data_IF_988398984318
#
_entry.id   IF_988398984318
#
_cell.length_a   1.000
_cell.length_b   1.000
_cell.length_c   1.000
_cell.angle_alpha   90.00
_cell.angle_beta   90.00
_cell.angle_gamma   90.00
#
_symmetry.space_group_name_H-M   'P 1'
#
loop_
_entity.id
_entity.type
_entity.pdbx_description
1 polymer ?
#
# COMPACT_ATOMS: atom_id res chain seq x y z
N UNK A 1 -6.92 25.35 -0.68
CA UNK A 1 -6.26 24.70 -1.97
C UNK A 1 -5.15 24.15 -1.86
N UNK A 2 -4.47 25.40 -2.41
CA UNK A 2 -2.58 25.02 -1.96
C UNK A 2 -1.82 25.16 -0.64
N UNK A 3 -2.20 25.94 0.11
CA UNK A 3 -2.14 25.90 1.80
C UNK A 3 -2.50 24.27 2.22
N UNK A 4 -3.98 24.33 1.99
CA UNK A 4 -3.93 22.68 2.43
C UNK A 4 -3.46 21.54 1.93
N UNK A 5 -2.96 21.45 0.50
CA UNK A 5 -2.23 20.08 0.21
C UNK A 5 -0.84 20.30 0.52
N UNK A 6 -0.41 21.28 0.28
CA UNK A 6 0.81 21.56 1.70
C UNK A 6 0.58 20.95 3.07
N UNK A 7 -0.26 21.37 4.19
CA UNK A 7 -0.80 20.68 5.21
C UNK A 7 -0.34 19.49 4.94
N UNK A 8 -1.75 18.89 4.37
CA UNK A 8 -1.77 17.29 3.89
C UNK A 8 -0.52 16.41 3.41
N UNK A 9 0.53 17.73 3.08
CA UNK A 9 1.84 16.64 3.13
C UNK A 9 2.60 16.09 4.12
N UNK A 10 2.63 17.00 5.32
CA UNK A 10 3.11 16.80 6.16
C UNK A 10 2.22 15.71 7.27
N UNK A 11 0.81 15.77 7.31
CA UNK A 11 0.25 14.71 7.76
C UNK A 11 0.63 13.27 7.35
N UNK A 12 0.80 13.15 5.87
CA UNK A 12 1.62 12.24 5.09
C UNK A 12 2.76 11.63 6.17
N UNK A 13 3.49 12.61 5.85
CA UNK A 13 4.75 12.57 6.66
C UNK A 13 4.78 11.79 8.15
N UNK A 14 3.60 12.11 8.94
CA UNK A 14 3.52 11.86 9.98
C UNK A 14 2.59 10.08 10.05
N UNK A 15 1.63 10.20 9.41
CA UNK A 15 1.40 9.17 9.30
C UNK A 15 2.56 8.03 9.20
N UNK A 16 3.43 8.10 8.37
CA UNK A 16 4.55 7.11 8.21
C UNK A 16 5.97 7.23 9.06
N UNK A 17 5.82 8.12 9.88
CA UNK A 17 6.85 8.19 10.48
C UNK A 17 6.87 8.28 12.08
N UNK A 18 5.04 8.77 12.46
CA UNK A 18 4.87 8.67 14.24
C UNK A 18 4.47 7.23 14.42
N UNK A 19 4.80 6.87 15.55
CA UNK A 19 4.33 6.11 16.39
C UNK A 19 3.78 6.84 18.03
N UNK A 20 3.38 7.91 18.00
CA UNK A 20 2.11 8.67 18.76
C UNK A 20 1.32 9.51 18.60
N UNK A 21 0.27 8.42 19.53
CA UNK A 21 -1.33 8.43 19.38
C UNK A 21 -1.60 9.44 18.84
N UNK A 22 -1.48 11.16 19.69
CA UNK A 22 -2.05 12.30 19.49
C UNK A 22 -1.51 12.48 18.16
N UNK A 23 -0.59 12.19 17.32
CA UNK A 23 0.04 12.76 16.15
C UNK A 23 -0.86 11.85 14.82
N UNK A 24 -0.87 10.67 15.05
CA UNK A 24 -1.72 10.08 14.40
C UNK A 24 -3.42 10.48 14.44
N UNK A 25 -3.92 10.37 15.64
CA UNK A 25 -5.55 11.22 15.68
C UNK A 25 -5.58 12.43 15.29
N UNK A 26 -4.44 13.18 15.39
CA UNK A 26 -4.66 14.12 14.37
C UNK A 26 -4.01 14.44 12.90
N UNK A 27 -3.24 13.68 12.65
CA UNK A 27 -3.50 12.93 11.37
C UNK A 27 -4.97 12.31 10.61
N UNK A 28 -5.85 11.67 11.05
CA UNK A 28 -6.81 11.16 11.32
C UNK A 28 -8.03 12.32 10.26
N UNK A 29 -7.92 13.02 11.56
CA UNK A 29 -8.84 14.31 11.59
C UNK A 29 -8.23 15.12 10.32
N UNK A 30 -7.00 15.44 9.64
CA UNK A 30 -6.29 16.09 8.88
C UNK A 30 -7.46 15.17 7.53
N UNK A 31 -7.12 14.26 7.44
CA UNK A 31 -7.44 13.25 6.16
C UNK A 31 -9.25 13.69 5.95
N UNK A 32 -10.07 13.28 6.88
CA UNK A 32 -11.20 13.08 7.53
C UNK A 32 -11.57 14.97 6.90
N UNK A 33 -10.86 15.92 7.03
CA UNK A 33 -10.98 17.15 6.94
C UNK A 33 -10.63 17.61 5.16
N UNK A 34 -10.28 16.68 4.80
CA UNK A 34 -9.61 16.64 3.12
C UNK A 34 -10.77 16.10 2.86
N UNK A 35 -11.16 15.02 3.16
CA UNK A 35 -12.35 14.19 2.72
C UNK A 35 -13.43 15.02 2.29
N UNK A 36 -13.80 15.80 3.67
CA UNK A 36 -14.95 16.38 3.55
C UNK A 36 -14.76 18.17 2.33
N UNK A 37 -13.74 18.51 2.50
CA UNK A 37 -13.63 19.57 1.38
C UNK A 37 -13.64 18.73 0.31
N UNK A 38 -12.84 17.71 -0.18
CA UNK A 38 -12.93 17.61 -1.54
C UNK A 38 -14.58 16.87 -1.81
N UNK A 39 -15.03 16.56 -1.09
CA UNK A 39 -16.46 15.84 -1.09
C UNK A 39 -17.77 17.69 -1.28
N UNK A 40 -17.13 18.27 -1.23
CA UNK A 40 -17.84 19.33 -1.46
C UNK A 40 -17.75 20.33 -2.84
N UNK A 41 -16.57 19.91 -3.09
CA UNK A 41 -16.05 20.59 -4.30
C UNK A 41 -16.59 19.58 -5.50
N UNK A 42 -17.30 18.31 -5.59
CA UNK A 42 -17.47 17.19 -6.24
C UNK A 42 -16.26 16.58 -7.04
N UNK A 43 -15.27 16.49 -5.97
CA UNK A 43 -13.89 15.73 -6.27
C UNK A 43 -14.00 14.23 -5.18
N UNK A 44 -14.59 13.28 -5.77
CA UNK A 44 -15.24 12.33 -5.60
C UNK A 44 -13.49 11.10 -4.89
N UNK A 45 -13.21 10.80 -6.46
CA UNK A 45 -12.35 10.05 -6.26
C UNK A 45 -10.93 10.57 -5.27
N UNK A 46 -11.17 12.04 -5.15
CA UNK A 46 -9.86 12.67 -4.10
C UNK A 46 -10.60 12.74 -2.69
N UNK A 47 -11.89 12.32 -2.82
CA UNK A 47 -12.45 12.10 -1.36
C UNK A 47 -12.49 10.74 -0.60
N UNK A 48 -12.38 9.39 -1.73
CA UNK A 48 -12.28 8.23 -1.23
C UNK A 48 -10.79 7.55 -1.06
N UNK A 49 -9.89 8.66 -1.75
CA UNK A 49 -8.35 8.82 -0.96
C UNK A 49 -8.25 9.11 0.04
N UNK A 50 -8.62 10.06 0.45
CA UNK A 50 -8.65 10.47 1.96
C UNK A 50 -9.27 10.14 2.53
N UNK A 51 -10.25 9.49 2.43
CA UNK A 51 -10.85 8.31 3.48
C UNK A 51 -10.10 6.92 3.46
N UNK A 52 -9.49 6.56 2.75
CA UNK A 52 -8.77 5.43 2.66
C UNK A 52 -7.31 5.54 3.40
N UNK A 53 -6.54 6.82 3.44
CA UNK A 53 -5.69 7.27 4.47
C UNK A 53 -6.04 7.50 5.29
N UNK A 54 -7.01 7.86 5.91
CA UNK A 54 -7.93 8.13 7.26
C UNK A 54 -8.29 6.62 8.11
N UNK A 55 -9.01 5.66 7.20
CA UNK A 55 -9.06 4.53 7.98
C UNK A 55 -7.74 3.57 8.21
N UNK A 56 -6.84 4.28 7.21
CA UNK A 56 -5.69 3.27 7.18
C UNK A 56 -4.71 3.70 8.98
N UNK A 57 -4.90 5.11 9.32
CA UNK A 57 -4.55 5.70 10.37
C UNK A 57 -5.30 5.34 11.77
N UNK A 58 -6.87 4.93 11.54
CA UNK A 58 -7.47 4.42 12.45
C UNK A 58 -7.18 2.83 12.64
N UNK A 59 -6.95 2.17 11.73
CA UNK A 59 -6.25 0.70 11.66
C UNK A 59 -5.26 0.90 12.76
N UNK A 60 -4.67 1.28 12.09
CA UNK A 60 -2.91 1.52 13.29
C UNK A 60 -3.44 2.11 14.43
N UNK A 61 -4.22 2.61 14.86
CA UNK A 61 -5.04 3.19 16.52
C UNK A 61 -5.89 2.33 16.68
N UNK A 62 -6.07 0.54 16.00
CA UNK A 62 -6.45 0.06 17.03
C UNK A 62 -7.79 0.08 17.15
N UNK A 63 -8.67 0.91 16.04
CA UNK A 63 -9.93 1.59 15.77
C UNK A 63 -10.43 -0.11 15.23
N UNK A 64 -11.79 -0.81 15.57
CA UNK A 64 -12.41 -1.88 14.97
C UNK A 64 -13.39 -1.21 14.34
N UNK A 65 -14.53 -0.03 13.86
CA UNK A 65 -15.58 0.14 13.43
C UNK A 65 -15.04 1.37 12.24
N UNK A 66 -14.64 2.41 12.72
CA UNK A 66 -14.15 3.59 11.54
C UNK A 66 -13.46 3.24 10.49
N UNK A 67 -12.42 2.59 10.71
CA UNK A 67 -11.65 1.81 9.41
C UNK A 67 -12.77 1.26 8.49
N UNK A 68 -13.63 0.40 8.78
CA UNK A 68 -14.76 0.01 7.72
C UNK A 68 -15.79 1.07 7.30
N UNK A 69 -16.17 1.59 8.14
CA UNK A 69 -16.81 2.75 7.32
C UNK A 69 -16.40 3.70 6.40
N UNK A 70 -15.15 4.16 6.48
CA UNK A 70 -14.11 4.81 5.88
C UNK A 70 -13.64 3.63 4.58
N UNK A 71 -13.67 2.52 4.70
CA UNK A 71 -13.66 1.64 3.60
C UNK A 71 -14.55 1.80 2.45
N UNK A 72 -15.92 0.99 3.16
CA UNK A 72 -17.07 0.73 2.66
C UNK A 72 -17.73 2.72 1.98
N UNK A 73 -17.37 3.61 2.33
CA UNK A 73 -17.78 4.84 1.67
C UNK A 73 -16.41 4.97 0.70
N UNK A 74 -15.09 4.93 0.88
CA UNK A 74 -13.95 5.02 -0.23
C UNK A 74 -14.27 4.23 -1.49
N UNK A 75 -14.67 2.57 -1.29
CA UNK A 75 -14.99 2.04 -2.58
C UNK A 75 -16.66 2.45 -2.86
N UNK A 76 -17.12 2.76 -2.82
CA UNK A 76 -18.17 3.13 -3.15
C UNK A 76 -18.38 4.50 -3.61
N UNK A 77 -17.25 5.35 -3.51
CA UNK A 77 -16.90 6.84 -4.41
C UNK A 77 -16.22 6.70 -5.42
N UNK A 78 -14.83 5.55 -5.20
CA UNK A 78 -13.65 5.95 -5.62
C UNK A 78 -14.27 5.18 -7.36
N UNK A 79 -15.62 4.65 -7.28
CA UNK A 79 -15.78 4.04 -8.80
C UNK A 79 -17.03 5.14 -9.36
N UNK A 80 -17.58 5.55 -8.67
CA UNK A 80 -19.00 6.86 -8.88
C UNK A 80 -18.33 7.45 -9.43
N UNK A 81 -18.55 7.55 -11.17
CA UNK A 81 -18.56 8.65 -12.30
C UNK A 81 -18.96 9.95 -12.34
N UNK A 82 -19.25 10.54 -11.28
CA UNK A 82 -19.70 11.62 -11.11
C UNK A 82 -19.33 13.17 -11.32
N UNK A 83 -17.86 13.40 -11.60
CA UNK A 83 -17.38 14.89 -12.11
C UNK A 83 -16.13 14.93 -12.66
N UNK A 84 -15.98 15.35 -13.49
CA UNK A 84 -14.58 15.86 -13.97
C UNK A 84 -13.20 15.73 -13.89
N UNK A 85 -12.81 14.62 -14.81
CA UNK A 85 -11.37 15.03 -15.55
C UNK A 85 -10.44 13.95 -15.14
N UNK A 86 -10.30 13.64 -14.50
CA UNK A 86 -9.15 12.30 -13.76
C UNK A 86 -9.14 11.24 -14.64
N UNK A 87 -7.62 11.08 -14.74
CA UNK A 87 -7.10 10.02 -15.78
C UNK A 87 -7.50 8.69 -15.07
N UNK A 88 -7.50 7.77 -16.29
CA UNK A 88 -7.82 5.96 -16.04
C UNK A 88 -6.51 5.86 -14.50
N UNK A 89 -5.67 6.32 -14.49
CA UNK A 89 -4.55 6.23 -13.66
C UNK A 89 -4.40 6.72 -12.25
N UNK A 90 -5.48 7.88 -12.21
CA UNK A 90 -5.49 8.75 -10.87
C UNK A 90 -6.50 7.56 -10.61
N UNK A 91 -7.63 6.76 -11.07
CA UNK A 91 -8.63 5.81 -10.37
C UNK A 91 -7.80 4.81 -9.89
N UNK A 92 -7.03 3.80 -10.48
CA UNK A 92 -6.12 2.79 -9.97
C UNK A 92 -5.58 3.60 -9.13
N UNK A 93 -4.62 4.57 -9.12
CA UNK A 93 -3.94 5.19 -7.75
C UNK A 93 -4.98 5.30 -6.44
N UNK A 94 -6.30 5.45 -7.16
CA UNK A 94 -7.10 5.73 -5.62
C UNK A 94 -7.60 4.08 -5.28
N UNK A 95 -8.02 2.89 -6.54
CA UNK A 95 -8.19 1.52 -6.18
C UNK A 95 -7.02 1.29 -4.88
N UNK A 96 -5.96 1.13 -5.30
CA UNK A 96 -4.24 0.74 -5.22
C UNK A 96 -4.68 1.06 -3.57
N UNK A 97 -4.87 2.31 -3.19
CA UNK A 97 -5.03 2.75 -1.95
C UNK A 97 -5.79 2.12 -1.10
N UNK A 98 -7.36 2.01 -1.66
CA UNK A 98 -8.58 1.52 -0.45
C UNK A 98 -7.97 -0.04 -0.27
N UNK A 99 -7.49 -0.78 -1.68
CA UNK A 99 -6.48 -2.21 -1.57
C UNK A 99 -5.60 -2.30 -0.10
N UNK A 100 -4.83 -1.60 -0.16
CA UNK A 100 -4.05 -0.95 1.42
C UNK A 100 -5.25 -1.13 2.56
N UNK A 101 -6.29 -0.23 2.44
CA UNK A 101 -6.71 0.12 3.59
C UNK A 101 -7.34 -1.68 4.08
N UNK A 102 -8.16 -2.46 3.08
CA UNK A 102 -8.32 -2.89 3.27
C UNK A 102 -7.68 -4.32 3.71
N UNK A 103 -6.72 -4.99 2.95
CA UNK A 103 -5.39 -5.50 3.71
C UNK A 103 -5.47 -5.65 4.87
N UNK A 104 -4.64 -3.85 5.42
CA UNK A 104 -4.43 -3.69 6.65
C UNK A 104 -5.38 -3.99 7.73
N UNK A 105 -6.88 -3.48 7.40
CA UNK A 105 -7.63 -3.87 8.81
C UNK A 105 -7.93 -5.64 8.69
N UNK A 106 -8.04 -6.37 7.67
CA UNK A 106 -8.26 -7.43 7.47
C UNK A 106 -7.05 -8.30 8.22
N UNK A 107 -5.88 -8.15 7.85
CA UNK A 107 -5.02 -8.13 8.88
C UNK A 107 -4.61 -7.64 10.38
N UNK A 108 -4.95 -6.98 10.41
CA UNK A 108 -4.81 -6.35 12.23
C UNK A 108 -5.83 -6.50 13.09
N UNK A 109 -6.62 -5.81 12.63
CA UNK A 109 -8.62 -6.05 13.05
C UNK A 109 -9.13 -7.28 12.99
N UNK A 110 -9.29 -8.09 12.20
CA UNK A 110 -9.80 -9.26 11.53
C UNK A 110 -9.34 -10.63 11.60
N UNK A 111 -8.13 -10.67 11.53
CA UNK A 111 -6.93 -11.51 11.72
C UNK A 111 -7.43 -12.99 10.67
N UNK A 112 -7.87 -11.90 9.21
CA UNK A 112 -7.83 -12.69 8.18
C UNK A 112 -6.54 -12.93 7.39
N UNK A 113 -5.23 -13.25 7.78
CA UNK A 113 -4.59 -13.25 6.84
C UNK A 113 -4.34 -13.39 5.09
N UNK A 114 -5.45 -14.47 4.57
CA UNK A 114 -5.50 -14.70 3.16
C UNK A 114 -5.83 -13.67 2.53
N UNK A 115 -7.39 -13.43 3.06
CA UNK A 115 -7.77 -11.95 2.49
C UNK A 115 -6.78 -10.73 2.03
N UNK A 116 -6.32 -10.52 3.20
CA UNK A 116 -5.34 -9.71 3.64
C UNK A 116 -4.42 -9.57 2.57
N UNK A 117 -4.11 -10.90 2.30
CA UNK A 117 -2.67 -11.07 1.19
C UNK A 117 -3.41 -10.76 -0.47
N UNK A 118 -4.40 -11.13 -0.30
CA UNK A 118 -5.21 -10.87 -1.89
C UNK A 118 -5.54 -9.46 -1.74
N UNK A 119 -5.97 -8.77 -0.85
CA UNK A 119 -5.70 -7.40 -1.09
C UNK A 119 -4.52 -6.09 -1.35
N UNK A 120 -3.63 -7.09 -0.44
CA UNK A 120 -2.09 -6.18 -0.37
C UNK A 120 -1.33 -6.94 -2.20
N UNK A 121 -1.80 -7.84 -2.55
CA UNK A 121 -1.73 -7.87 -4.14
C UNK A 121 -2.27 -7.42 -5.03
N UNK A 122 -3.43 -6.63 -4.73
CA UNK A 122 -4.10 -6.10 -5.91
C UNK A 122 -3.75 -4.66 -5.33
N UNK A 123 -3.40 -4.05 -4.19
CA UNK A 123 -2.44 -2.83 -3.95
C UNK A 123 -1.02 -2.78 -4.69
N UNK A 124 -0.55 -3.80 -4.77
CA UNK A 124 0.62 -4.27 -5.49
C UNK A 124 0.75 -4.06 -6.94
N UNK A 125 -0.59 -4.77 -7.54
CA UNK A 125 -0.63 -4.79 -8.75
C UNK A 125 -1.13 -3.46 -9.67
N UNK A 126 -2.20 -2.74 -8.63
CA UNK A 126 -2.49 -1.20 -9.29
C UNK A 126 -0.61 0.01 -8.88
N UNK A 127 -0.05 -0.41 -7.85
CA UNK A 127 1.18 0.54 -7.78
C UNK A 127 2.13 -0.01 -8.26
N UNK A 128 2.61 -1.34 -8.99
CA UNK A 128 3.53 -1.07 -10.02
C UNK A 128 3.01 -1.01 -11.27
N UNK A 129 1.69 -1.32 -11.99
CA UNK A 129 1.11 -0.40 -13.52
C UNK A 129 1.42 0.70 -13.27
N UNK A 130 1.45 1.55 -12.51
CA UNK A 130 1.86 2.97 -12.21
C UNK A 130 3.02 3.58 -11.82
N UNK A 131 3.96 2.77 -11.46
CA UNK A 131 5.29 3.07 -11.25
C UNK A 131 4.94 3.59 -9.73
N UNK A 132 4.22 3.47 -8.72
CA UNK A 132 4.07 4.22 -7.45
C UNK A 132 5.16 3.97 -6.36
N UNK A 133 6.27 3.81 -6.38
CA UNK A 133 7.11 3.29 -5.12
C UNK A 133 6.68 3.31 -3.88
N UNK A 134 6.22 4.42 -3.70
CA UNK A 134 5.91 4.23 -1.94
C UNK A 134 4.82 3.39 -1.36
N UNK A 135 3.93 3.45 -2.84
CA UNK A 135 2.57 2.38 -2.49
C UNK A 135 3.52 0.79 -2.40
N UNK A 136 4.38 0.70 -3.46
CA UNK A 136 5.11 -0.49 -3.57
C UNK A 136 5.60 -0.67 -2.61
N UNK A 137 5.69 -0.46 -2.04
CA UNK A 137 7.05 -0.47 -0.50
C UNK A 137 5.78 -0.62 0.60
N UNK A 138 4.83 0.31 0.74
CA UNK A 138 3.58 -0.34 1.57
C UNK A 138 2.63 -1.61 1.28
N UNK A 139 2.64 -1.60 -0.04
CA UNK A 139 2.75 -3.27 -0.28
C UNK A 139 3.48 -3.96 -0.08
N UNK A 140 4.83 -4.30 -0.54
CA UNK A 140 5.85 -5.23 -0.15
C UNK A 140 5.75 -5.56 1.14
N UNK A 141 5.83 -3.94 2.46
CA UNK A 141 5.66 -4.63 3.26
C UNK A 141 4.72 -5.11 4.03
N UNK A 142 3.39 -4.79 3.88
CA UNK A 142 2.45 -5.33 4.21
C UNK A 142 2.61 -6.72 4.03
N UNK A 143 2.83 -7.61 2.70
CA UNK A 143 3.11 -8.71 2.39
C UNK A 143 3.90 -9.85 2.99
N UNK A 144 5.11 -9.02 3.33
CA UNK A 144 6.43 -9.68 4.37
C UNK A 144 5.67 -9.71 5.74
N UNK A 145 4.62 -8.73 6.19
CA UNK A 145 4.06 -9.18 7.34
C UNK A 145 3.22 -9.99 7.32
N UNK A 146 2.09 -9.87 6.19
CA UNK A 146 0.83 -10.77 6.12
C UNK A 146 1.50 -12.21 5.97
N UNK A 147 2.63 -12.32 5.77
CA UNK A 147 3.10 -13.69 5.04
C UNK A 147 3.81 -14.39 6.59
N UNK A 148 3.76 -13.73 7.81
CA UNK A 148 4.22 -14.46 8.86
C UNK A 148 3.14 -15.57 9.24
N UNK A 149 1.69 -14.84 9.25
CA UNK A 149 0.19 -15.38 9.59
C UNK A 149 0.38 -16.53 8.48
N UNK A 150 1.02 -16.89 7.32
CA UNK A 150 0.44 -17.86 6.30
C UNK A 150 0.70 -18.96 6.14
N UNK A 151 1.60 -19.30 7.45
CA UNK A 151 1.67 -21.04 7.23
C UNK A 151 2.44 -21.51 6.17
N UNK A 152 1.72 -22.39 5.81
CA UNK A 152 1.79 -23.50 4.46
C UNK A 152 1.54 -22.93 3.09
N UNK A 153 0.26 -21.87 3.35
CA UNK A 153 0.22 -20.86 1.99
C UNK A 153 1.20 -20.90 1.33
N UNK A 154 0.98 -21.35 -0.05
CA UNK A 154 2.16 -21.01 -0.98
C UNK A 154 2.00 -20.21 -2.09
N UNK A 155 3.20 -19.65 -2.40
CA UNK A 155 3.27 -18.66 -3.55
C UNK A 155 2.06 -18.30 -4.88
N UNK A 156 2.41 -19.61 -5.42
CA UNK A 156 1.36 -19.93 -6.52
C UNK A 156 -0.31 -20.47 -6.34
N UNK A 157 -0.43 -20.41 -5.28
CA UNK A 157 -1.69 -20.33 -4.86
C UNK A 157 -2.16 -18.53 -4.44
N UNK A 158 -1.28 -18.21 -3.76
CA UNK A 158 -1.59 -16.80 -3.62
C UNK A 158 -1.51 -15.65 -4.93
N UNK A 159 -0.46 -15.70 -5.38
CA UNK A 159 -0.80 -15.54 -7.01
C UNK A 159 -1.52 -15.47 -7.39
N UNK A 160 -1.74 -16.94 -7.87
CA UNK A 160 -3.32 -17.08 -9.07
C UNK A 160 -4.41 -16.49 -8.44
N UNK A 161 -4.84 -16.57 -7.25
CA UNK A 161 -5.57 -16.15 -6.49
C UNK A 161 -6.01 -13.95 -7.07
N UNK A 162 -5.17 -13.36 -7.48
CA UNK A 162 -4.82 -11.94 -8.20
C UNK A 162 -4.32 -11.74 -9.56
N UNK A 163 -3.29 -12.40 -10.34
CA UNK A 163 -2.71 -12.75 -11.38
C UNK A 163 -3.11 -13.51 -11.90
N UNK A 164 -4.50 -13.40 -12.62
CA UNK A 164 -5.29 -15.08 -13.33
C UNK A 164 -4.73 -15.16 -14.50
N UNK A 165 -4.07 -14.09 -14.94
CA UNK A 165 -3.56 -14.10 -16.71
C UNK A 165 -2.15 -14.76 -16.06
N UNK A 166 -1.28 -15.31 -15.16
CA UNK A 166 -0.33 -15.55 -14.84
C UNK A 166 1.21 -14.75 -14.83
N UNK A 167 1.96 -15.33 -14.84
CA UNK A 167 3.51 -14.66 -14.80
C UNK A 167 4.10 -15.11 -16.24
N UNK A 168 3.77 -14.55 -17.60
CA UNK A 168 4.47 -14.52 -18.67
C UNK A 168 5.24 -13.72 -19.15
N UNK A 169 6.33 -13.46 -20.10
CA UNK A 169 6.87 -12.47 -20.69
C UNK A 169 6.03 -11.50 -21.00
N UNK A 170 4.44 -12.20 -21.90
CA UNK A 170 3.85 -11.28 -22.58
C UNK A 170 2.91 -10.65 -21.65
N UNK A 171 2.56 -10.54 -20.37
CA UNK A 171 2.05 -9.79 -19.12
C UNK A 171 3.13 -8.80 -18.78
N UNK A 172 4.52 -8.52 -18.86
CA UNK A 172 5.39 -8.00 -18.23
C UNK A 172 4.60 -6.46 -18.41
N UNK A 173 4.41 -6.16 -20.05
CA UNK A 173 3.92 -5.08 -20.85
C UNK A 173 3.21 -4.72 -19.87
N UNK A 174 1.98 -5.40 -20.13
CA UNK A 174 0.16 -5.38 -19.40
C UNK A 174 0.40 -4.82 -17.81
N UNK A 175 1.57 -5.37 -17.07
CA UNK A 175 1.20 -5.04 -15.79
C UNK A 175 2.41 -4.17 -15.35
N UNK A 176 3.54 -3.30 -16.47
CA UNK A 176 4.44 -2.17 -16.24
C UNK A 176 4.55 -1.36 -17.06
N UNK A 177 2.85 -0.49 -17.24
CA UNK A 177 2.91 0.09 -18.54
C UNK A 177 3.91 1.50 -18.12
N UNK A 178 3.86 1.59 -17.13
CA UNK A 178 4.67 3.00 -16.22
C UNK A 178 6.15 2.86 -16.97
N UNK A 179 6.64 1.44 -16.73
CA UNK A 179 8.02 1.04 -16.45
C UNK A 179 9.08 1.69 -15.88
N UNK A 180 9.26 1.91 -14.93
CA UNK A 180 10.16 2.28 -13.76
C UNK A 180 11.07 1.28 -12.84
N UNK A 181 11.85 1.47 -12.37
CA UNK A 181 12.85 0.14 -12.04
C UNK A 181 12.42 0.06 -11.03
N UNK A 182 11.69 0.08 -9.96
CA UNK A 182 10.85 -0.37 -8.84
C UNK A 182 9.93 -1.35 -9.47
N UNK A 183 9.16 -0.94 -10.12
CA UNK A 183 8.21 -1.88 -11.03
C UNK A 183 8.81 -3.19 -11.86
N UNK A 184 9.85 -2.60 -12.19
CA UNK A 184 10.72 -3.88 -13.44
C UNK A 184 11.12 -5.16 -11.73
N UNK A 185 11.65 -4.44 -10.61
CA UNK A 185 12.65 -5.30 -9.61
C UNK A 185 11.15 -6.39 -8.60
N UNK A 186 10.44 -5.11 -8.54
CA UNK A 186 8.97 -6.76 -8.29
C UNK A 186 8.58 -7.50 -9.25
N UNK A 187 8.28 -7.25 -10.34
CA UNK A 187 7.95 -8.34 -11.41
C UNK A 187 8.69 -9.69 -11.61
N UNK A 188 10.43 -9.34 -11.50
CA UNK A 188 11.41 -9.87 -11.53
C UNK A 188 11.01 -10.96 -10.18
N UNK A 189 11.33 -10.39 -9.01
CA UNK A 189 10.87 -11.09 -7.74
C UNK A 189 9.79 -11.73 -8.00
N UNK A 190 8.18 -11.67 -8.17
CA UNK A 190 7.51 -12.25 -8.12
C UNK A 190 7.71 -13.19 -9.54
N UNK A 191 8.25 -12.89 -10.58
CA UNK A 191 8.44 -13.96 -11.46
C UNK A 191 9.33 -15.12 -11.23
N UNK A 192 10.35 -14.97 -10.44
CA UNK A 192 11.23 -15.98 -9.67
C UNK A 192 10.24 -16.94 -8.82
N UNK A 193 9.86 -15.82 -7.91
CA UNK A 193 8.95 -17.24 -6.97
C UNK A 193 8.18 -17.93 -7.46
N UNK A 194 7.30 -17.19 -8.91
CA UNK A 194 6.17 -18.26 -9.50
C UNK A 194 7.45 -19.27 -9.85
N UNK A 195 8.24 -19.04 -10.78
CA UNK A 195 8.91 -20.01 -11.96
C UNK A 195 9.70 -20.79 -11.01
N UNK A 196 9.95 -20.77 -9.98
CA UNK A 196 10.42 -21.94 -9.05
C UNK A 196 9.75 -23.13 -8.39
N UNK A 197 10.71 -24.40 -9.28
CA UNK A 197 9.92 -25.39 -8.65
C UNK A 197 9.47 -26.11 -7.74
N UNK A 198 10.59 -25.40 -6.92
CA UNK A 198 10.30 -25.87 -5.26
C UNK A 198 8.73 -25.40 -4.58
N UNK A 199 8.11 -24.48 -5.55
CA UNK A 199 6.72 -23.41 -5.05
C UNK A 199 6.84 -23.21 -3.30
N UNK A 200 7.90 -22.36 -3.17
CA UNK A 200 8.03 -22.04 -1.60
C UNK A 200 6.65 -21.47 -1.35
N UNK A 201 6.39 -21.56 0.05
CA UNK A 201 5.56 -20.87 1.26
C UNK A 201 5.84 -19.42 0.99
N UNK A 202 4.39 -18.68 0.98
CA UNK A 202 4.87 -16.97 1.79
C UNK A 202 5.64 -16.74 2.89
N UNK A 203 5.74 -17.26 4.20
CA UNK A 203 6.42 -17.47 5.09
C UNK A 203 7.93 -18.02 4.94
N UNK A 204 8.03 -18.34 4.09
CA UNK A 204 9.76 -18.98 3.88
C UNK A 204 10.54 -17.61 3.37
N UNK A 205 9.49 -17.16 1.90
CA UNK A 205 10.03 -15.57 1.02
C UNK A 205 9.67 -14.75 1.85
N UNK A 206 9.08 -14.41 2.62
CA UNK A 206 8.73 -13.30 3.64
C UNK A 206 10.03 -12.32 3.61
N UNK A 207 11.27 -12.54 3.48
CA UNK A 207 12.32 -11.59 4.08
C UNK A 207 12.81 -11.19 2.68
N UNK A 208 12.15 -11.62 1.39
CA UNK A 208 12.74 -11.07 -0.01
C UNK A 208 11.74 -9.92 0.04
N UNK A 209 10.87 -10.06 0.08
CA UNK A 209 9.71 -9.45 0.23
C UNK A 209 9.51 -7.67 1.10
N UNK A 210 10.20 -8.37 2.45
CA UNK A 210 10.75 -7.08 3.44
C UNK A 210 12.30 -6.32 2.93
N UNK A 211 13.12 -6.96 2.44
CA UNK A 211 14.30 -6.71 1.88
C UNK A 211 13.86 -5.35 0.45
N UNK A 212 13.24 -6.07 -0.30
CA UNK A 212 12.59 -5.31 -1.51
C UNK A 212 12.27 -3.95 -1.25
N UNK A 213 11.08 -4.05 0.16
CA UNK A 213 10.37 -2.74 0.71
C UNK A 213 11.30 -1.60 1.24
N UNK A 214 12.23 -2.33 2.07
CA UNK A 214 13.44 -1.38 2.52
C UNK A 214 14.14 -0.80 1.59
N UNK A 215 14.67 -1.60 0.51
CA UNK A 215 15.55 -0.89 -0.59
C UNK A 215 15.19 0.23 -1.42
N UNK A 216 13.92 -0.26 -1.73
CA UNK A 216 12.78 0.90 -2.13
C UNK A 216 12.43 1.81 -1.79
N UNK A 217 12.30 2.08 -0.48
CA UNK A 217 12.18 3.10 0.39
C UNK A 217 14.13 3.68 0.59
N UNK A 218 15.25 3.34 0.82
CA UNK A 218 16.07 3.55 1.13
C UNK A 218 16.52 4.42 -0.85
N UNK A 219 16.06 3.93 -1.38
CA UNK A 219 16.96 4.20 -2.85
C UNK A 219 15.82 5.81 -3.50
N UNK A 220 15.04 6.04 -2.68
CA UNK A 220 14.73 7.51 -2.13
C UNK A 220 14.95 8.43 -1.90
N UNK A 221 15.50 8.15 -0.66
CA UNK A 221 16.72 8.38 0.26
C UNK A 221 17.74 8.89 -0.28
N UNK A 222 18.56 7.94 -0.88
CA UNK A 222 20.43 8.03 -1.80
C UNK A 222 19.72 8.91 -3.06
N UNK A 223 18.56 8.49 -3.68
CA UNK A 223 18.87 9.78 -4.81
C UNK A 223 18.57 11.54 -4.10
N UNK A 224 17.91 11.60 -3.03
CA UNK A 224 18.04 12.91 -2.48
C UNK A 224 19.71 13.16 -1.65
N UNK A 225 20.20 12.23 -1.54
CA UNK A 225 21.17 12.30 -0.47
C UNK A 225 22.27 11.04 -1.10
N UNK A 226 22.80 11.70 -2.20
CA UNK A 226 23.97 10.70 -3.32
C UNK A 226 25.17 11.01 -2.04
N UNK A 227 25.71 9.70 -1.69
CA UNK A 227 26.73 9.35 -1.18
C UNK A 227 27.04 9.18 0.58
N UNK A 228 25.25 9.34 0.62
CA UNK A 228 25.25 9.17 2.19
C UNK A 228 25.34 7.38 2.43
N UNK A 229 25.78 6.77 3.40
CA UNK A 229 26.00 5.31 3.84
C UNK A 229 24.77 5.58 5.04
N UNK A 230 24.14 6.40 4.93
CA UNK A 230 23.01 6.00 6.19
C UNK A 230 21.89 5.63 5.72
N UNK A 231 21.81 4.63 6.82
CA UNK A 231 19.82 3.74 6.30
C UNK A 231 19.30 4.95 6.80
N UNK A 232 18.01 4.63 5.88
CA UNK A 232 17.04 5.45 6.27
C UNK A 232 15.97 4.98 7.32
N UNK A 233 15.59 5.83 8.52
CA UNK A 233 15.11 5.13 10.09
C UNK A 233 13.49 4.08 9.03
N UNK A 234 13.10 4.86 8.30
CA UNK A 234 11.76 3.88 7.64
C UNK A 234 12.25 2.37 7.27
N UNK A 235 13.71 2.36 6.20
CA UNK A 235 14.03 1.25 5.82
C UNK A 235 14.74 0.71 6.69
N UNK A 236 15.13 0.79 8.07
CA UNK A 236 15.21 -0.38 9.45
C UNK A 236 14.02 -0.55 9.66
N UNK A 237 12.96 0.56 9.86
CA UNK A 237 11.28 -0.03 10.23
C UNK A 237 11.12 -1.36 9.95
N UNK A 238 11.27 -1.66 8.43
CA UNK A 238 10.47 -2.38 7.28
C UNK A 238 11.21 -3.47 8.14
N UNK A 239 12.86 -3.52 8.29
CA UNK A 239 13.57 -4.58 8.13
C UNK A 239 13.30 -5.37 9.33
N UNK A 240 13.02 -4.68 10.35
CA UNK A 240 12.45 -4.80 12.21
C UNK A 240 11.54 -4.88 12.18
N UNK A 241 10.55 -4.83 10.99
CA UNK A 241 8.89 -5.39 10.89
C UNK A 241 8.27 -5.08 12.05
N UNK A 242 8.65 -3.04 12.30
CA UNK A 242 8.18 -2.45 12.99
C UNK A 242 7.29 -0.98 12.76
N UNK A 243 7.59 -1.00 11.46
CA UNK A 243 6.64 -0.33 10.35
C UNK A 243 5.16 -0.42 9.86
N UNK A 244 4.66 0.64 10.27
CA UNK A 244 2.87 1.06 10.24
C UNK A 244 2.21 -0.38 11.11
N UNK A 245 3.05 -0.52 12.09
CA UNK A 245 2.41 -1.66 13.39
C UNK A 245 1.20 -0.41 14.15
N UNK A 246 0.07 -1.20 14.42
CA UNK A 246 -0.87 -0.84 15.71
C UNK A 246 -0.09 -0.53 16.64
N UNK A 247 -0.28 0.89 17.23
CA UNK A 247 0.36 1.28 18.35
C UNK A 247 -0.38 0.42 19.68
N UNK A 248 -0.02 0.58 20.59
CA UNK A 248 -1.18 -0.20 21.92
C UNK A 248 -1.32 1.34 22.64
#
# INVERSE_FOLDING_TARGET
>A
LCREEAGIGAERIQFYLSNDRNSLEEAATHFFKAAHYASRIGLTQRMARWLALAGRVLVRLGDSHLPIEALSFAEKYAKADLTTGHSPNFCQAVLSEISLLKGEYLLLIKDEPIAALESFLEALKGSVYLGLNRRICDALFNIARCSKKLSNFSIREGLSRVFQEGFTESCNSKLNQMSNHTSEKVLDLLYSLWSREDNPTWFHVRGEFSTLAAQTWQGWHDTSKPGTITKHPIAEKILSESWLCQID
#
